data_IF_844689500830
#
_entry.id   IF_844689500830
#
_cell.length_a   1.000
_cell.length_b   1.000
_cell.length_c   1.000
_cell.angle_alpha   90.00
_cell.angle_beta   90.00
_cell.angle_gamma   90.00
#
_symmetry.space_group_name_H-M   'P 1'
#
loop_
_entity.id
_entity.type
_entity.pdbx_description
1 polymer ?
#
# COMPACT_ATOMS: atom_id res chain seq x y z
N UNK A 1 -0.19 -6.98 -11.49
CA UNK A 1 1.63 -6.96 -11.41
C UNK A 1 1.98 -8.06 -10.78
N UNK A 2 3.03 -9.14 -10.94
CA UNK A 2 3.72 -9.84 -10.14
C UNK A 2 5.06 -9.41 -9.64
N UNK A 3 4.83 -9.33 -8.41
CA UNK A 3 5.69 -8.52 -7.46
C UNK A 3 6.93 -9.90 -7.27
N UNK A 4 8.37 -9.91 -7.47
CA UNK A 4 8.96 -10.47 -6.72
C UNK A 4 9.27 -10.74 -5.35
N UNK A 5 8.67 -10.15 -4.48
CA UNK A 5 8.42 -10.25 -3.00
C UNK A 5 7.48 -11.43 -2.46
N UNK A 6 7.05 -12.55 -3.49
CA UNK A 6 6.42 -13.61 -2.96
C UNK A 6 7.73 -14.47 -3.11
N UNK A 7 7.71 -15.14 -1.33
CA UNK A 7 8.66 -16.06 -0.79
C UNK A 7 8.60 -16.70 0.18
N UNK A 8 7.26 -17.56 0.79
CA UNK A 8 6.46 -17.54 2.08
C UNK A 8 8.33 -18.73 2.59
N UNK A 9 8.84 -18.73 1.57
CA UNK A 9 10.02 -20.02 2.13
C UNK A 9 11.48 -19.10 1.91
N UNK A 10 11.38 -18.07 1.34
CA UNK A 10 12.93 -16.95 0.69
C UNK A 10 13.40 -17.72 -0.11
N UNK A 11 12.63 -18.64 -0.87
CA UNK A 11 13.12 -19.40 -2.72
C UNK A 11 12.35 -18.04 -3.25
N UNK A 12 13.23 -17.92 -4.44
CA UNK A 12 12.70 -16.98 -5.29
C UNK A 12 11.59 -17.73 -6.17
N UNK A 13 10.30 -16.78 -5.64
CA UNK A 13 9.35 -17.68 -7.03
C UNK A 13 8.96 -17.81 -8.25
N UNK A 14 9.73 -18.34 -8.67
CA UNK A 14 9.59 -18.57 -10.53
C UNK A 14 8.60 -17.76 -11.21
N UNK A 15 7.69 -18.05 -10.51
CA UNK A 15 5.95 -16.94 -11.55
C UNK A 15 5.09 -16.73 -10.45
N UNK A 16 5.35 -15.37 -10.63
CA UNK A 16 4.39 -14.66 -10.29
C UNK A 16 3.18 -14.52 -10.97
N UNK A 17 2.16 -14.55 -10.08
CA UNK A 17 0.49 -14.23 -10.96
C UNK A 17 0.05 -13.14 -10.35
N UNK A 18 -0.82 -12.45 -11.85
CA UNK A 18 -1.47 -10.87 -11.63
C UNK A 18 -2.03 -11.40 -10.48
N UNK A 19 -2.56 -12.15 -10.57
CA UNK A 19 -3.29 -12.78 -9.03
C UNK A 19 -2.89 -13.03 -7.33
N UNK A 20 -1.70 -12.76 -7.23
CA UNK A 20 -0.76 -12.90 -6.10
C UNK A 20 -1.25 -11.72 -5.53
N UNK A 21 -1.58 -11.95 -4.36
CA UNK A 21 -1.72 -10.96 -3.33
C UNK A 21 -0.75 -10.57 -2.54
N UNK A 22 -0.11 -9.38 -2.46
CA UNK A 22 0.73 -8.99 -1.55
C UNK A 22 0.17 -7.93 -0.61
N UNK A 23 0.17 -7.80 0.50
CA UNK A 23 0.24 -6.34 1.89
C UNK A 23 1.48 -5.59 1.59
N UNK A 24 2.72 -6.34 1.88
CA UNK A 24 4.35 -6.38 1.94
C UNK A 24 4.18 -4.89 0.82
N UNK A 25 3.58 -5.55 -0.63
CA UNK A 25 3.95 -4.70 -2.25
C UNK A 25 2.90 -3.55 -1.80
N UNK A 26 1.39 -3.39 -1.43
CA UNK A 26 0.62 -2.67 -1.68
C UNK A 26 0.71 -1.27 -0.62
N UNK A 27 1.34 -2.01 0.59
CA UNK A 27 2.36 -0.95 1.51
C UNK A 27 2.95 -0.18 1.47
N UNK A 28 3.94 -1.05 0.57
CA UNK A 28 5.67 -0.18 0.21
C UNK A 28 4.72 1.51 -1.36
N UNK A 29 3.64 0.69 -1.85
CA UNK A 29 2.88 1.35 -2.70
C UNK A 29 2.18 2.54 -2.29
N UNK A 30 1.20 2.11 -1.70
CA UNK A 30 0.60 3.11 -0.51
C UNK A 30 1.66 4.50 0.09
N UNK A 31 2.80 3.72 0.77
CA UNK A 31 3.68 4.94 1.03
C UNK A 31 4.65 5.89 0.05
N UNK A 32 4.94 5.18 -1.05
CA UNK A 32 5.14 5.61 -2.00
C UNK A 32 4.51 6.59 -2.81
N UNK A 33 3.57 6.52 -2.85
CA UNK A 33 1.93 7.50 -3.29
C UNK A 33 1.98 8.60 -2.08
N UNK A 34 1.95 8.48 -0.86
CA UNK A 34 1.58 9.29 0.11
C UNK A 34 2.75 10.32 0.00
N UNK A 35 4.21 9.51 -0.27
CA UNK A 35 5.22 10.53 0.46
C UNK A 35 5.41 11.49 -1.14
N UNK A 36 4.99 10.85 -2.36
CA UNK A 36 4.84 11.99 -3.51
C UNK A 36 3.94 12.72 -2.81
N UNK A 37 2.79 12.54 -2.59
CA UNK A 37 1.90 13.46 -2.04
C UNK A 37 2.22 14.64 -1.57
N UNK A 38 3.67 14.26 -0.51
CA UNK A 38 3.43 15.29 0.84
C UNK A 38 5.12 15.77 0.29
N UNK A 39 5.26 15.46 -0.86
CA UNK A 39 6.65 15.97 -1.66
C UNK A 39 6.67 17.84 -1.90
N UNK A 40 8.26 18.24 -1.26
CA UNK A 40 8.00 19.65 -1.29
C UNK A 40 7.69 20.60 -3.04
N UNK A 41 7.54 19.67 -3.73
CA UNK A 41 7.14 20.06 -5.29
C UNK A 41 5.98 19.11 -5.80
N UNK A 42 5.07 19.21 -5.00
CA UNK A 42 3.62 18.42 -5.74
C UNK A 42 3.25 18.70 -7.14
N UNK A 43 3.65 18.22 -8.17
CA UNK A 43 3.28 18.55 -9.43
C UNK A 43 2.38 17.88 -10.38
N UNK A 44 1.78 18.32 -11.18
CA UNK A 44 0.91 17.42 -12.27
C UNK A 44 1.71 16.00 -12.37
N UNK A 45 3.29 15.81 -13.00
CA UNK A 45 4.14 14.70 -13.20
C UNK A 45 3.88 13.44 -11.44
N UNK A 46 3.37 14.32 -10.35
CA UNK A 46 3.65 13.48 -9.47
C UNK A 46 2.54 12.87 -9.16
N UNK A 47 1.18 13.33 -10.16
CA UNK A 47 -0.31 12.85 -10.26
C UNK A 47 -0.43 11.67 -10.53
N UNK A 48 0.16 11.38 -12.11
CA UNK A 48 -0.12 10.29 -12.63
C UNK A 48 0.85 9.10 -12.12
N UNK A 49 2.22 9.60 -11.50
CA UNK A 49 2.97 8.78 -10.36
C UNK A 49 2.08 8.37 -9.26
N UNK A 50 1.53 9.20 -8.41
CA UNK A 50 0.63 8.87 -7.54
C UNK A 50 -0.40 7.80 -7.67
N UNK A 51 -1.62 8.11 -8.60
CA UNK A 51 -2.41 7.18 -9.29
C UNK A 51 -1.98 5.91 -9.85
N UNK A 52 -0.74 5.80 -10.29
CA UNK A 52 -0.32 4.46 -10.61
C UNK A 52 -0.02 4.03 -9.25
N UNK A 53 1.06 4.34 -8.74
CA UNK A 53 0.87 3.76 -7.19
C UNK A 53 -0.50 3.10 -6.71
N UNK A 54 -1.32 3.89 -6.24
CA UNK A 54 -2.47 3.38 -5.81
C UNK A 54 -3.39 2.84 -6.25
N UNK A 55 -3.31 2.41 -7.74
CA UNK A 55 -3.83 1.33 -8.73
C UNK A 55 -2.53 0.29 -8.07
N UNK A 56 -1.67 0.08 -8.15
CA UNK A 56 -0.93 -0.72 -7.84
C UNK A 56 -0.86 -1.60 -6.86
N UNK A 57 -1.53 -0.65 -5.75
CA UNK A 57 -1.38 -1.40 -4.20
C UNK A 57 -3.11 -1.87 -4.85
N UNK A 58 -3.85 -1.40 -5.28
CA UNK A 58 -5.36 -2.06 -5.52
C UNK A 58 -5.24 -3.22 -5.91
N UNK A 59 -4.44 -3.34 -7.09
CA UNK A 59 -4.13 -4.65 -7.80
C UNK A 59 -3.59 -6.08 -6.81
N UNK A 60 -2.57 -5.50 -5.67
CA UNK A 60 -2.24 -6.27 -4.44
C UNK A 60 -3.45 -6.51 -3.50
N UNK A 61 -4.26 -5.79 -3.11
CA UNK A 61 -4.97 -6.25 -2.22
C UNK A 61 -6.33 -6.61 -3.11
N UNK A 62 -6.96 -6.48 -4.06
CA UNK A 62 -8.00 -6.49 -4.52
C UNK A 62 -8.97 -8.08 -4.20
N UNK A 63 -8.63 -9.14 -3.81
CA UNK A 63 -8.92 -10.59 -3.32
C UNK A 63 -9.10 -10.28 -2.41
N UNK A 64 -7.47 -10.34 -1.60
CA UNK A 64 -7.81 -10.62 0.39
C UNK A 64 -7.62 -9.68 1.17
N UNK A 65 -8.17 -8.36 0.12
CA UNK A 65 -8.10 -7.16 1.36
C UNK A 65 -9.00 -6.14 0.63
N UNK A 66 -9.83 -6.69 0.10
CA UNK A 66 -10.79 -5.88 -0.91
C UNK A 66 -11.20 -4.53 -0.25
N UNK A 67 -11.50 -3.88 0.52
CA UNK A 67 -11.91 -2.65 1.50
C UNK A 67 -11.00 -1.85 1.27
N UNK A 68 -9.51 -2.31 1.51
CA UNK A 68 -8.40 -1.06 1.20
C UNK A 68 -7.95 -1.41 -0.14
N UNK A 69 -8.35 -2.21 -0.96
CA UNK A 69 -8.39 -2.13 -2.35
C UNK A 69 -9.01 -0.87 -3.02
N UNK A 70 -10.27 -1.07 -2.64
CA UNK A 70 -11.15 0.29 -2.92
C UNK A 70 -10.75 1.19 -2.35
N UNK A 71 -11.00 1.44 -1.14
CA UNK A 71 -9.91 2.85 -0.59
C UNK A 71 -9.04 3.35 -1.70
N UNK A 72 -7.68 2.68 -1.82
CA UNK A 72 -7.12 3.02 -2.84
C UNK A 72 -7.11 3.28 -3.91
N UNK A 73 -8.06 2.45 -4.90
CA UNK A 73 -8.45 3.29 -6.18
C UNK A 73 -9.19 4.09 -5.95
N UNK A 74 -10.05 4.91 -4.93
CA UNK A 74 -11.04 5.60 -4.77
C UNK A 74 -10.52 7.21 -4.97
N UNK A 75 -9.27 6.84 -3.99
CA UNK A 75 -8.47 7.76 -3.86
C UNK A 75 -7.55 8.35 -5.19
N UNK A 76 -7.09 7.64 -5.60
CA UNK A 76 -6.43 7.18 -7.23
C UNK A 76 -7.43 8.07 -7.89
N UNK A 77 -8.64 7.72 -8.43
CA UNK A 77 -9.65 8.77 -9.08
C UNK A 77 -9.40 10.28 -8.55
N UNK A 78 -10.11 10.43 -7.24
CA UNK A 78 -9.73 11.46 -6.50
C UNK A 78 -8.46 12.56 -6.75
N UNK A 79 -7.01 11.64 -6.99
CA UNK A 79 -6.17 12.68 -7.64
C UNK A 79 -6.00 12.36 -9.36
N UNK A 80 -6.88 11.68 -9.36
CA UNK A 80 -6.42 12.02 -11.19
C UNK A 80 -7.56 12.86 -11.85
N UNK A 81 -8.44 13.03 -10.86
CA UNK A 81 -9.50 14.27 -11.25
C UNK A 81 -9.16 15.34 -11.01
N UNK A 82 -8.41 15.46 -10.03
CA UNK A 82 -7.44 16.72 -9.54
C UNK A 82 -8.40 17.27 -8.24
N UNK A 83 -9.18 16.54 -7.23
CA UNK A 83 -9.80 17.05 -6.44
C UNK A 83 -9.12 16.53 -5.40
N UNK A 84 -8.06 17.22 -5.08
CA UNK A 84 -6.83 16.77 -4.03
C UNK A 84 -8.11 17.71 -2.46
N UNK A 85 -8.57 19.00 -2.91
CA UNK A 85 -8.94 20.07 -1.97
C UNK A 85 -10.27 19.34 -1.14
N UNK A 86 -10.62 17.98 -1.77
CA UNK A 86 -11.68 16.92 -1.52
C UNK A 86 -11.17 15.89 -0.42
N UNK A 87 -10.38 15.85 -0.79
CA UNK A 87 -9.16 14.99 0.43
C UNK A 87 -9.48 15.42 2.16
N UNK A 88 -9.80 14.75 2.91
CA UNK A 88 -10.23 14.92 4.27
C UNK A 88 -9.38 13.65 4.95
N UNK A 89 -10.07 12.77 4.98
CA UNK A 89 -9.65 11.40 5.58
C UNK A 89 -8.82 10.39 5.14
N UNK A 90 -9.47 10.45 3.81
CA UNK A 90 -8.54 9.22 2.93
C UNK A 90 -7.60 8.91 2.88
N UNK A 91 -6.29 9.18 2.88
CA UNK A 91 -5.01 9.18 3.26
C UNK A 91 -5.13 8.08 4.31
N UNK A 92 -5.29 8.58 5.21
CA UNK A 92 -5.21 8.37 7.30
C UNK A 92 -6.17 7.37 6.90
N UNK A 93 -6.82 7.18 6.39
CA UNK A 93 -7.89 5.59 6.09
C UNK A 93 -7.38 4.77 5.80
N UNK A 94 -6.62 5.00 4.33
CA UNK A 94 -6.11 3.99 3.78
C UNK A 94 -4.45 3.50 4.22
N UNK A 95 -3.76 4.45 4.80
CA UNK A 95 -2.29 3.91 5.35
C UNK A 95 -2.81 3.17 6.67
N UNK A 96 -3.90 3.40 7.46
CA UNK A 96 -4.77 2.48 8.75
C UNK A 96 -4.79 1.41 7.76
N UNK A 97 -5.81 0.76 6.88
CA UNK A 97 -6.48 -0.02 6.27
C UNK A 97 -5.20 -1.15 5.72
N UNK A 98 -3.95 -0.45 4.68
CA UNK A 98 -3.26 -0.93 4.48
C UNK A 98 -2.25 -1.89 5.47
N UNK A 99 -1.80 -1.28 6.33
CA UNK A 99 -0.95 -1.13 7.80
C UNK A 99 -1.28 -2.44 8.58
N UNK A 100 -3.25 -2.90 9.03
CA UNK A 100 -3.99 -3.47 9.41
C UNK A 100 -3.86 -4.73 8.14
N UNK A 101 -3.98 -4.64 7.24
CA UNK A 101 -3.71 -5.49 5.89
C UNK A 101 -2.59 -6.12 5.81
N UNK A 102 -1.21 -5.52 6.15
CA UNK A 102 -0.07 -6.04 6.45
C UNK A 102 0.21 -6.95 7.70
N UNK A 103 -0.41 -6.20 8.85
CA UNK A 103 -0.13 -7.08 10.01
C UNK A 103 -1.04 -8.33 10.10
N UNK A 104 -2.61 -8.14 9.35
CA UNK A 104 -2.83 -9.76 9.54
C UNK A 104 -2.15 -10.61 8.83
N UNK A 105 -1.14 -10.54 7.46
CA UNK A 105 -0.64 -10.95 6.57
C UNK A 105 1.09 -11.34 7.59
N UNK A 106 1.48 -10.81 8.11
CA UNK A 106 2.44 -10.89 8.94
C UNK A 106 2.97 -10.80 10.27
N UNK A 107 2.24 -11.87 11.01
CA UNK A 107 2.00 -11.53 12.63
C UNK A 107 3.46 -11.79 13.21
N UNK A 108 3.91 -12.38 12.90
CA UNK A 108 5.86 -12.37 12.57
C UNK A 108 6.26 -10.82 13.11
N UNK A 109 5.96 -10.23 11.99
CA UNK A 109 6.44 -8.97 12.51
C UNK A 109 5.66 -8.04 13.50
N UNK A 110 5.00 -8.48 13.73
CA UNK A 110 4.22 -7.84 14.85
C UNK A 110 4.68 -8.39 16.13
N UNK A 111 4.50 -9.47 16.18
CA UNK A 111 5.61 -10.14 17.05
C UNK A 111 7.08 -9.60 17.56
N UNK A 112 7.61 -9.45 16.69
CA UNK A 112 8.98 -8.49 16.76
C UNK A 112 8.82 -7.57 16.99
N UNK A 113 8.07 -6.71 16.71
CA UNK A 113 7.93 -5.15 17.03
C UNK A 113 7.66 -5.01 18.34
N UNK A 114 6.46 -5.97 19.45
CA UNK A 114 6.38 -5.63 20.47
C UNK A 114 7.45 -6.50 21.10
N UNK A 115 8.36 -7.32 20.92
CA UNK A 115 9.45 -7.25 21.53
C UNK A 115 10.32 -6.33 21.22
N UNK A 116 10.55 -5.21 20.30
CA UNK A 116 11.70 -4.72 20.18
C UNK A 116 11.20 -3.20 21.04
N UNK A 117 9.90 -3.23 21.36
CA UNK A 117 9.53 -2.06 22.13
C UNK A 117 9.54 -2.38 24.10
N UNK A 118 9.48 -3.35 24.25
CA UNK A 118 9.88 -4.43 25.61
C UNK A 118 11.15 -3.98 25.90
N UNK A 119 12.08 -4.00 25.09
CA UNK A 119 13.64 -3.99 25.04
C UNK A 119 14.26 -2.29 25.45
N UNK A 120 13.38 -1.45 24.65
CA UNK A 120 13.69 0.12 25.05
C UNK A 120 12.88 1.00 25.85
N UNK A 121 12.15 0.02 26.65
CA UNK A 121 11.70 0.27 28.31
C UNK A 121 12.76 0.18 29.24
#
# INVERSE_FOLDING_TARGET
MSCNCHGKSSAAVTRTSPFDQCSTCAKKHVVKAWSLFNEFLYTDDNRDAISGQLRLAADHLMYDHREAAVMARDLAIMIEENRDSEITTEWDDLLMAVRKAFNADHPDAVERLAQLQIQQE
#
